data_IF_635752824580
#
_entry.id   IF_635752824580
#
_cell.length_a   1.000
_cell.length_b   1.000
_cell.length_c   1.000
_cell.angle_alpha   90.00
_cell.angle_beta   90.00
_cell.angle_gamma   90.00
#
_symmetry.space_group_name_H-M   'P 1'
#
loop_
_entity.id
_entity.type
_entity.pdbx_description
1 polymer ?
#
# COMPACT_ATOMS: atom_id res chain seq x y z
N UNK A 1 10.02 -15.71 -16.95
CA UNK A 1 10.22 -15.55 -15.68
C UNK A 1 9.71 -15.72 -15.24
N UNK A 2 9.74 -15.61 -15.15
CA UNK A 2 10.17 -15.30 -14.24
C UNK A 2 9.55 -15.52 -13.47
N UNK A 3 9.98 -15.78 -13.53
CA UNK A 3 9.45 -16.27 -12.99
C UNK A 3 9.19 -16.55 -11.68
N UNK A 4 10.14 -17.21 -12.27
CA UNK A 4 10.05 -17.40 -11.80
C UNK A 4 10.04 -17.99 -10.21
N UNK A 5 10.86 -17.75 -10.53
CA UNK A 5 11.01 -17.25 -9.99
C UNK A 5 10.04 -17.57 -8.85
N UNK A 6 10.28 -17.93 -8.91
CA UNK A 6 9.74 -18.22 -8.19
C UNK A 6 9.39 -18.51 -7.92
N UNK A 7 9.31 -19.29 -7.67
CA UNK A 7 9.03 -19.98 -7.15
C UNK A 7 9.22 -20.82 -6.37
N UNK A 8 9.79 -21.64 -7.28
CA UNK A 8 10.56 -22.48 -6.02
C UNK A 8 11.17 -22.36 -4.96
N UNK A 9 11.79 -21.25 -5.14
CA UNK A 9 13.06 -20.79 -4.21
C UNK A 9 11.91 -20.36 -2.68
N UNK A 10 10.34 -20.68 -3.17
CA UNK A 10 9.76 -19.79 -1.81
C UNK A 10 9.76 -20.39 -0.43
N UNK A 11 10.34 -22.08 -0.52
CA UNK A 11 10.61 -22.47 0.37
C UNK A 11 11.90 -22.20 1.65
N UNK A 12 12.63 -21.29 0.08
CA UNK A 12 13.81 -21.22 0.68
C UNK A 12 14.18 -19.53 0.74
N UNK A 13 12.77 -19.23 1.49
CA UNK A 13 13.05 -17.62 1.47
C UNK A 13 13.77 -17.67 2.43
N UNK A 14 14.69 -16.77 2.52
CA UNK A 14 14.96 -15.99 3.57
C UNK A 14 14.31 -15.41 4.80
N UNK A 15 14.76 -15.66 6.05
CA UNK A 15 14.14 -14.59 7.23
C UNK A 15 13.95 -13.52 7.54
N UNK A 16 15.21 -12.91 6.78
CA UNK A 16 15.41 -11.53 6.49
C UNK A 16 14.36 -10.96 5.71
N UNK A 17 14.61 -11.68 4.55
CA UNK A 17 13.26 -11.13 3.31
C UNK A 17 12.19 -11.37 3.54
N UNK A 18 11.78 -12.43 4.58
CA UNK A 18 10.29 -12.14 5.05
C UNK A 18 10.29 -11.41 5.71
N UNK A 19 11.05 -11.21 6.72
CA UNK A 19 10.94 -9.85 7.43
C UNK A 19 10.56 -8.53 6.79
N UNK A 20 11.44 -8.48 5.90
CA UNK A 20 11.72 -7.38 5.26
C UNK A 20 10.15 -6.73 4.28
N UNK A 21 9.70 -7.88 3.74
CA UNK A 21 8.41 -8.03 3.18
C UNK A 21 7.23 -7.37 4.06
N UNK A 22 7.05 -8.00 5.11
CA UNK A 22 6.51 -7.73 6.10
C UNK A 22 6.21 -6.41 6.33
N UNK A 23 7.36 -5.44 7.18
CA UNK A 23 7.06 -4.44 7.08
C UNK A 23 7.29 -3.73 5.86
N UNK A 24 7.56 -3.69 4.68
CA UNK A 24 7.42 -3.35 3.77
C UNK A 24 5.46 -3.40 3.72
N UNK A 25 4.91 -4.48 3.76
CA UNK A 25 3.64 -4.62 3.38
C UNK A 25 2.93 -3.67 4.58
N UNK A 26 3.52 -3.81 5.81
CA UNK A 26 2.78 -3.00 6.44
C UNK A 26 3.06 -1.21 6.38
N UNK A 27 4.23 -1.28 5.99
CA UNK A 27 4.09 0.66 5.93
C UNK A 27 3.10 0.59 4.60
N UNK A 28 3.12 -0.40 3.53
CA UNK A 28 2.00 -0.05 2.55
C UNK A 28 0.90 0.68 3.06
N UNK A 29 0.16 -0.54 3.63
CA UNK A 29 -1.19 -0.82 3.97
C UNK A 29 -1.42 0.80 5.00
N UNK A 30 -0.56 0.77 5.38
CA UNK A 30 -0.62 2.48 6.20
C UNK A 30 -0.89 4.05 5.47
N UNK A 31 0.40 3.60 4.38
CA UNK A 31 0.26 4.76 3.28
C UNK A 31 -0.94 4.49 2.57
N UNK A 32 -1.52 3.48 2.44
CA UNK A 32 -2.60 3.43 1.73
C UNK A 32 -4.16 4.25 2.58
N UNK A 33 -3.91 3.76 3.52
CA UNK A 33 -5.40 4.19 4.53
C UNK A 33 -4.70 5.35 4.16
N UNK A 34 -3.85 6.47 4.69
CA UNK A 34 -3.46 8.06 4.34
C UNK A 34 -4.59 8.49 3.43
N UNK A 35 -3.46 7.69 2.55
CA UNK A 35 -4.02 8.06 1.27
C UNK A 35 -6.24 7.88 0.94
N UNK A 36 -6.45 7.21 1.18
CA UNK A 36 -7.58 7.35 1.64
C UNK A 36 -8.48 8.39 2.20
N UNK A 37 -7.85 8.28 3.25
CA UNK A 37 -8.28 9.72 4.35
C UNK A 37 -8.12 11.09 3.24
N UNK A 38 -6.97 11.07 2.95
CA UNK A 38 -6.64 12.41 2.35
C UNK A 38 -7.92 12.46 0.87
N UNK A 39 -7.90 11.77 0.49
CA UNK A 39 -8.97 11.42 -0.69
C UNK A 39 -10.46 12.27 -0.10
N UNK A 40 -10.48 11.63 0.69
CA UNK A 40 -12.04 11.76 1.52
C UNK A 40 -11.74 13.14 1.89
N UNK A 41 -10.85 13.77 2.28
CA UNK A 41 -11.07 15.24 2.79
C UNK A 41 -11.05 15.94 1.65
N UNK A 42 -9.94 15.67 0.55
CA UNK A 42 -10.52 16.51 -0.91
C UNK A 42 -11.43 16.71 -1.18
N UNK A 43 -12.16 15.16 -0.82
CA UNK A 43 -13.76 15.20 -1.62
C UNK A 43 -14.61 16.05 -0.93
N UNK A 44 -14.73 15.56 0.46
CA UNK A 44 -15.10 17.10 1.53
C UNK A 44 -15.16 18.76 0.68
N UNK A 45 -13.93 18.80 0.61
CA UNK A 45 -13.29 20.21 0.66
C UNK A 45 -13.92 20.28 -1.27
N UNK A 46 -13.88 19.48 -1.95
CA UNK A 46 -14.39 19.92 -3.39
C UNK A 46 -16.21 20.34 -3.22
N UNK A 47 -16.80 19.24 -2.69
CA UNK A 47 -18.38 19.53 -2.47
C UNK A 47 -18.73 20.98 -1.08
N UNK A 48 -17.71 20.78 -0.42
CA UNK A 48 -18.03 22.53 0.19
C UNK A 48 -17.65 23.36 -0.89
N UNK A 49 -16.48 23.49 -2.18
CA UNK A 49 -16.19 24.87 -2.77
C UNK A 49 -17.43 24.52 -3.82
N UNK A 50 -17.72 23.67 -4.54
CA UNK A 50 -19.32 23.39 -5.30
C UNK A 50 -20.54 23.98 -4.50
N UNK A 51 -21.13 23.94 -2.95
CA UNK A 51 -21.65 24.35 -2.60
C UNK A 51 -21.50 26.03 -2.88
N UNK A 52 -20.28 26.61 -2.41
CA UNK A 52 -20.42 27.81 -2.37
C UNK A 52 -20.45 28.93 -3.62
N UNK A 53 -20.06 28.09 -4.73
CA UNK A 53 -20.32 28.46 -6.22
C UNK A 53 -21.65 28.93 -6.39
#
# INVERSE_FOLDING_TARGET
>A
MAEKVQEAPAKKQNRHVVVALNHLNQRRTALLEKRAQLTKEIEELDAAILALE
#
